data_IF_271919302723
#
_entry.id   IF_271919302723
#
_cell.length_a   1.000
_cell.length_b   1.000
_cell.length_c   1.000
_cell.angle_alpha   90.00
_cell.angle_beta   90.00
_cell.angle_gamma   90.00
#
_symmetry.space_group_name_H-M   'P 1'
#
loop_
_entity.id
_entity.type
_entity.pdbx_description
1 polymer ?
#
# COMPACT_ATOMS: atom_id res chain seq x y z
N UNK A 1 2.05 43.05 15.45
CA UNK A 1 3.11 43.01 16.67
C UNK A 1 3.09 41.47 16.76
N UNK A 2 4.20 40.58 16.38
CA UNK A 2 4.42 39.89 15.64
C UNK A 2 4.14 38.70 15.63
N UNK A 3 4.17 38.11 14.17
CA UNK A 3 5.13 37.50 13.11
C UNK A 3 5.81 35.99 13.86
N UNK A 4 5.62 35.01 13.00
CA UNK A 4 6.09 33.81 13.01
C UNK A 4 5.72 32.58 13.23
N UNK A 5 5.59 31.46 12.03
CA UNK A 5 6.06 31.25 10.94
C UNK A 5 5.74 30.09 10.05
N UNK A 6 5.23 30.68 8.93
CA UNK A 6 4.77 29.47 8.13
C UNK A 6 6.05 29.48 7.27
N UNK A 7 6.35 27.67 6.61
CA UNK A 7 6.80 27.53 5.11
C UNK A 7 7.60 26.39 5.81
N UNK A 8 7.88 24.65 5.13
CA UNK A 8 7.84 24.62 3.94
C UNK A 8 6.89 24.11 2.77
N UNK A 9 6.90 25.06 1.78
CA UNK A 9 6.46 23.58 0.32
C UNK A 9 6.63 25.21 -0.47
N UNK A 10 8.39 25.89 -0.62
CA UNK A 10 8.32 26.98 -1.74
C UNK A 10 10.16 26.32 -2.17
N UNK A 11 10.24 25.69 -3.08
CA UNK A 11 11.57 26.18 -3.94
C UNK A 11 11.42 27.16 -4.88
N UNK A 12 12.65 28.54 -3.57
CA UNK A 12 12.78 29.39 -4.92
C UNK A 12 14.36 29.28 -4.22
N UNK A 13 15.27 29.00 -5.08
CA UNK A 13 16.77 28.81 -5.22
C UNK A 13 16.64 30.60 -6.45
N UNK A 14 16.69 31.50 -4.88
CA UNK A 14 17.39 33.06 -5.28
C UNK A 14 18.53 32.89 -5.84
N UNK A 15 19.19 32.46 -7.38
CA UNK A 15 20.01 32.84 -8.38
C UNK A 15 19.65 33.48 -8.87
N UNK A 16 20.24 34.83 -9.49
CA UNK A 16 19.66 35.79 -10.16
C UNK A 16 19.79 35.43 -11.30
N UNK A 17 18.73 34.45 -12.33
CA UNK A 17 18.47 34.14 -12.86
C UNK A 17 17.12 33.39 -13.04
N UNK A 18 16.38 34.61 -13.82
CA UNK A 18 15.10 34.01 -13.56
C UNK A 18 14.42 32.51 -14.33
N UNK A 19 14.30 31.67 -13.53
CA UNK A 19 13.90 30.35 -13.88
C UNK A 19 12.57 30.86 -13.50
N UNK A 20 11.72 30.93 -15.20
CA UNK A 20 10.43 30.38 -15.26
C UNK A 20 9.92 29.00 -14.80
N UNK A 21 8.91 29.94 -14.07
CA UNK A 21 8.44 28.13 -13.68
C UNK A 21 7.35 27.73 -14.77
N UNK A 22 7.74 27.27 -15.81
CA UNK A 22 6.59 26.50 -17.05
C UNK A 22 5.80 25.50 -16.27
N UNK A 23 4.49 25.45 -16.24
CA UNK A 23 3.80 24.79 -15.84
C UNK A 23 3.44 23.97 -16.93
N UNK A 24 4.71 22.44 -16.44
CA UNK A 24 4.83 21.51 -17.29
C UNK A 24 3.73 20.51 -17.87
N UNK A 25 2.76 20.33 -17.08
CA UNK A 25 1.64 19.65 -16.87
C UNK A 25 -0.03 19.64 -16.15
N UNK A 26 -1.05 19.35 -16.53
CA UNK A 26 -2.26 19.34 -15.69
C UNK A 26 -2.22 18.15 -15.60
N UNK A 27 -2.34 17.30 -14.36
CA UNK A 27 -2.98 16.00 -14.54
C UNK A 27 -4.63 15.82 -13.97
N UNK A 28 -4.62 15.66 -14.52
CA UNK A 28 -6.38 14.82 -14.67
C UNK A 28 -6.96 14.39 -13.59
N UNK A 29 -7.55 14.56 -12.39
CA UNK A 29 -7.96 13.96 -11.34
C UNK A 29 -7.56 14.53 -10.14
N UNK A 30 -8.20 15.55 -9.47
CA UNK A 30 -7.77 15.92 -7.96
C UNK A 30 -7.84 14.88 -7.26
N UNK A 31 -7.31 15.29 -6.28
CA UNK A 31 -6.67 14.33 -5.19
C UNK A 31 -8.16 13.84 -4.31
N UNK A 32 -8.85 13.61 -3.74
CA UNK A 32 -9.81 13.49 -3.20
C UNK A 32 -9.14 14.26 -1.71
N UNK A 33 -10.27 14.69 -1.00
CA UNK A 33 -10.48 16.03 -0.07
C UNK A 33 -10.00 14.75 1.33
N UNK A 34 -8.71 15.72 1.94
CA UNK A 34 -7.96 14.40 3.36
C UNK A 34 -6.90 14.39 3.38
N UNK A 35 -6.16 14.46 4.51
CA UNK A 35 -4.55 14.11 4.27
C UNK A 35 -4.36 12.45 4.24
N UNK A 36 -5.49 11.22 4.41
CA UNK A 36 -5.29 10.27 3.77
C UNK A 36 -5.16 9.91 2.55
N UNK A 37 -5.65 10.48 1.62
CA UNK A 37 -5.36 10.19 0.23
C UNK A 37 -4.58 10.11 -0.98
N UNK A 38 -3.31 10.54 -0.02
CA UNK A 38 -2.07 9.98 -1.03
C UNK A 38 -0.82 9.70 -0.15
N UNK A 39 -0.27 8.72 -0.72
CA UNK A 39 0.91 8.31 0.17
C UNK A 39 2.24 8.17 -0.84
N UNK A 40 3.48 7.84 0.10
CA UNK A 40 4.74 7.52 -0.75
C UNK A 40 5.49 6.18 -0.41
N UNK A 41 5.70 5.87 -1.47
CA UNK A 41 5.93 3.99 -1.17
C UNK A 41 7.51 4.09 -2.44
N UNK A 42 7.78 3.03 -1.96
CA UNK A 42 9.33 2.84 -2.84
C UNK A 42 9.14 1.17 -3.21
N UNK A 43 10.26 0.88 -4.73
CA UNK A 43 10.26 0.19 -5.01
C UNK A 43 11.42 -0.26 -5.74
N UNK A 44 12.34 -1.24 -4.68
CA UNK A 44 13.75 -1.52 -5.06
C UNK A 44 14.83 -0.14 -4.44
N UNK A 45 13.79 0.61 -3.86
CA UNK A 45 15.05 1.90 -3.59
C UNK A 45 14.20 3.42 -4.30
N UNK A 46 13.33 3.09 -5.48
CA UNK A 46 12.41 3.82 -6.28
C UNK A 46 11.71 4.69 -5.71
N UNK A 47 11.11 5.91 -5.31
CA UNK A 47 10.56 6.28 -4.72
C UNK A 47 9.28 6.65 -5.65
N UNK A 48 7.63 6.61 -5.14
CA UNK A 48 6.37 6.55 -6.01
C UNK A 48 5.92 7.43 -5.63
N UNK A 49 4.87 8.03 -5.91
CA UNK A 49 3.77 8.52 -5.08
C UNK A 49 2.50 8.02 -5.12
N UNK A 50 1.64 7.54 -5.20
CA UNK A 50 0.46 6.94 -4.98
C UNK A 50 -1.08 7.74 -4.33
N UNK A 51 -2.17 8.07 -5.17
CA UNK A 51 -3.09 8.86 -4.44
C UNK A 51 -4.87 8.62 -5.00
N UNK A 52 -5.33 8.92 -4.36
CA UNK A 52 -7.16 8.39 -4.05
C UNK A 52 -7.53 9.57 -5.48
N UNK A 53 -8.34 9.20 -6.36
CA UNK A 53 -8.93 10.55 -7.39
C UNK A 53 -10.50 9.65 -7.53
N UNK A 54 -11.25 10.18 -7.04
CA UNK A 54 -12.24 9.45 -6.48
C UNK A 54 -12.65 8.23 -6.26
N UNK A 55 -12.98 6.92 -6.93
CA UNK A 55 -12.41 5.58 -6.83
C UNK A 55 -11.10 5.22 -7.61
N UNK A 56 -11.09 5.92 -7.94
CA UNK A 56 -9.30 5.25 -8.89
C UNK A 56 -8.03 5.65 -8.18
N UNK A 57 -6.85 4.93 -8.58
CA UNK A 57 -5.60 4.66 -7.54
C UNK A 57 -4.87 5.43 -8.69
N UNK A 58 -4.35 7.03 -8.69
CA UNK A 58 -3.20 6.92 -9.90
C UNK A 58 -1.91 6.87 -8.94
N UNK A 59 -0.97 6.22 -9.63
CA UNK A 59 0.56 6.01 -9.57
C UNK A 59 0.96 6.59 -10.53
N UNK A 60 2.09 7.77 -9.97
CA UNK A 60 3.73 8.30 -10.33
C UNK A 60 4.55 7.88 -10.36
N UNK A 61 5.67 8.38 -10.71
CA UNK A 61 6.67 8.24 -10.60
C UNK A 61 7.03 9.36 -9.74
N UNK A 62 8.59 9.41 -9.69
CA UNK A 62 9.60 10.39 -8.67
C UNK A 62 9.20 11.86 -9.85
N UNK A 63 9.23 11.59 -11.12
CA UNK A 63 9.51 12.69 -12.06
C UNK A 63 7.84 13.35 -11.68
N UNK A 64 7.07 13.08 -11.32
CA UNK A 64 5.40 12.81 -10.97
C UNK A 64 4.87 12.74 -13.00
N UNK A 65 5.14 12.05 -13.53
CA UNK A 65 4.88 11.34 -14.19
C UNK A 65 3.94 10.02 -14.25
N UNK A 66 2.63 10.19 -14.75
CA UNK A 66 2.04 9.09 -14.54
C UNK A 66 2.22 7.90 -15.20
N UNK A 67 2.49 6.41 -13.99
CA UNK A 67 2.83 5.40 -14.19
C UNK A 67 1.81 4.69 -14.63
N UNK A 68 0.81 4.95 -13.61
CA UNK A 68 -0.49 4.00 -13.82
C UNK A 68 -1.72 4.12 -13.35
N UNK A 69 -3.23 4.33 -13.81
CA UNK A 69 -4.17 4.51 -13.30
C UNK A 69 -4.93 2.77 -12.93
N UNK A 70 -5.15 2.08 -11.76
CA UNK A 70 -6.07 1.36 -11.28
C UNK A 70 -7.61 1.99 -11.39
N UNK A 71 -8.72 1.92 -12.30
CA UNK A 71 -9.89 2.00 -12.15
C UNK A 71 -10.41 1.56 -10.79
N UNK A 72 -11.37 2.64 -10.28
CA UNK A 72 -12.56 1.74 -8.91
C UNK A 72 -13.71 1.02 -9.61
N UNK A 73 -13.78 1.00 -10.79
CA UNK A 73 -15.50 0.75 -11.45
C UNK A 73 -15.67 -0.36 -10.79
N UNK A 74 -14.54 -1.51 -10.86
CA UNK A 74 -14.70 -2.51 -10.05
C UNK A 74 -15.16 -2.77 -8.77
N UNK A 75 -14.95 -1.75 -8.10
CA UNK A 75 -15.34 -1.52 -6.69
C UNK A 75 -16.74 -1.00 -6.30
N UNK A 76 -17.36 -0.57 -6.96
CA UNK A 76 -19.05 -0.35 -7.07
C UNK A 76 -18.69 0.77 -7.16
N UNK A 77 -18.28 1.49 -7.70
CA UNK A 77 -17.42 2.80 -7.31
C UNK A 77 -17.64 3.76 -6.06
N UNK A 78 -17.13 2.99 -5.23
CA UNK A 78 -16.86 3.22 -3.56
C UNK A 78 -15.81 4.20 -3.77
N UNK A 79 -16.04 5.68 -3.15
CA UNK A 79 -14.95 6.71 -3.24
C UNK A 79 -13.79 6.20 -2.19
N UNK A 80 -12.39 6.18 -2.16
CA UNK A 80 -11.33 5.50 -1.46
C UNK A 80 -11.44 6.85 -0.58
N UNK A 81 -11.26 6.01 0.58
CA UNK A 81 -11.40 6.62 1.83
C UNK A 81 -9.59 6.91 2.23
N UNK A 82 -8.97 6.05 2.22
CA UNK A 82 -7.71 6.01 2.60
C UNK A 82 -6.59 5.28 1.64
N UNK A 83 -5.51 5.73 1.90
CA UNK A 83 -4.82 5.13 0.40
C UNK A 83 -2.82 4.78 1.75
N UNK A 84 -2.26 3.63 1.42
CA UNK A 84 -0.98 4.12 2.44
C UNK A 84 -0.07 3.08 1.53
N UNK A 85 1.04 3.59 1.26
CA UNK A 85 1.93 2.97 0.56
C UNK A 85 3.18 2.03 1.38
N UNK A 86 3.47 0.72 1.43
CA UNK A 86 4.83 -0.07 2.04
C UNK A 86 6.20 0.73 1.24
N UNK A 87 6.88 1.26 2.48
CA UNK A 87 8.31 1.65 1.83
C UNK A 87 9.21 0.71 1.27
N UNK A 88 8.97 -0.26 1.44
CA UNK A 88 10.26 -1.10 1.45
C UNK A 88 9.64 -2.11 0.00
N UNK A 89 8.91 -2.85 0.26
CA UNK A 89 8.26 -3.57 -1.13
C UNK A 89 7.17 -3.08 -1.93
N UNK A 90 6.90 -1.34 -1.25
CA UNK A 90 5.95 -0.64 -2.55
C UNK A 90 4.29 -1.46 -2.75
N UNK A 91 3.91 -1.96 -1.94
CA UNK A 91 2.50 -2.47 -2.00
C UNK A 91 1.89 -0.99 -1.65
N UNK A 92 0.55 -1.02 -2.25
CA UNK A 92 -0.89 -0.20 -2.00
C UNK A 92 -2.01 -0.97 -1.33
N UNK A 93 -2.48 -0.35 -0.79
CA UNK A 93 -3.49 -0.65 0.36
C UNK A 93 -4.49 0.77 0.11
N UNK A 94 -5.68 0.24 -0.39
CA UNK A 94 -6.71 1.38 -0.81
C UNK A 94 -8.06 0.91 -0.18
N UNK A 95 -8.55 1.59 0.92
CA UNK A 95 -9.62 1.35 1.47
C UNK A 95 -11.26 2.21 0.68
N UNK A 96 -11.79 1.09 0.30
CA UNK A 96 -13.11 1.03 -0.08
C UNK A 96 -14.46 1.13 0.70
N UNK A 97 -14.72 2.49 1.46
CA UNK A 97 -15.58 1.41 2.92
C UNK A 97 -14.69 0.49 3.70
N UNK A 98 -15.58 -0.48 4.00
CA UNK A 98 -15.02 -1.36 5.11
C UNK A 98 -14.25 -2.19 4.46
N UNK A 99 -14.18 -2.18 2.93
CA UNK A 99 -13.23 -3.18 1.95
C UNK A 99 -11.91 -2.46 1.76
N UNK A 100 -10.88 -2.86 2.06
CA UNK A 100 -8.99 -3.03 1.77
C UNK A 100 -8.99 -3.54 0.50
N UNK A 101 -8.42 -2.87 -0.84
CA UNK A 101 -7.96 -3.91 -1.95
C UNK A 101 -6.55 -3.67 -1.62
N UNK A 102 -5.35 -4.95 -2.02
CA UNK A 102 -4.18 -4.57 -1.81
C UNK A 102 -3.52 -4.99 -3.08
N UNK A 103 -2.46 -4.07 -3.16
CA UNK A 103 -1.91 -4.27 -4.48
C UNK A 103 -0.18 -4.41 -4.44
N UNK A 104 0.16 -4.90 -5.39
CA UNK A 104 1.61 -5.40 -5.33
C UNK A 104 2.22 -5.22 -6.63
N UNK A 105 2.91 -4.72 -6.80
CA UNK A 105 4.05 -3.86 -8.14
C UNK A 105 4.78 -5.61 -8.48
N UNK A 106 4.39 -5.43 -9.85
CA UNK A 106 4.62 -6.29 -11.03
C UNK A 106 5.81 -5.53 -11.65
N UNK A 107 6.73 -6.33 -11.96
CA UNK A 107 7.92 -5.58 -13.34
C UNK A 107 7.20 -5.92 -14.11
N UNK A 108 8.03 -5.34 -15.35
CA UNK A 108 7.20 -4.82 -16.61
C UNK A 108 7.99 -6.27 -17.53
N UNK A 109 7.76 -7.16 -18.47
CA UNK A 109 9.10 -7.76 -18.78
C UNK A 109 9.71 -6.41 -19.90
N UNK A 110 9.37 -5.50 -20.72
CA UNK A 110 9.56 -4.75 -21.75
C UNK A 110 10.65 -3.17 -20.57
N UNK A 111 11.68 -3.17 -20.48
CA UNK A 111 12.41 -2.66 -19.95
C UNK A 111 12.55 -1.12 -20.35
N UNK A 112 11.58 -0.41 -21.15
CA UNK A 112 11.10 0.62 -21.98
C UNK A 112 10.72 1.88 -21.36
N UNK A 113 11.64 2.28 -19.90
CA UNK A 113 10.64 3.38 -19.09
C UNK A 113 11.25 4.47 -19.46
N UNK A 114 10.08 4.79 -20.21
CA UNK A 114 10.51 6.93 -20.56
C UNK A 114 10.97 7.61 -19.13
N UNK A 115 10.84 7.18 -17.92
CA UNK A 115 10.98 7.45 -16.66
C UNK A 115 12.40 7.40 -16.53
N UNK A 116 13.41 6.33 -16.62
CA UNK A 116 15.05 6.60 -16.93
C UNK A 116 15.13 7.57 -17.62
N UNK A 117 16.39 8.08 -17.14
CA UNK A 117 17.77 8.60 -17.45
C UNK A 117 19.00 9.04 -17.33
N UNK A 118 19.73 9.27 -17.98
CA UNK A 118 21.09 8.72 -17.41
C UNK A 118 21.53 10.69 -16.80
N UNK A 119 22.05 10.22 -15.34
CA UNK A 119 22.76 11.15 -14.97
C UNK A 119 23.59 11.46 -15.04
N UNK A 120 24.88 10.58 -15.10
CA UNK A 120 26.03 10.73 -15.16
C UNK A 120 26.81 9.43 -16.44
N UNK A 121 27.64 9.47 -16.69
CA UNK A 121 28.55 8.35 -17.85
C UNK A 121 28.44 7.42 -16.65
N UNK A 122 27.74 6.19 -16.31
CA UNK A 122 27.83 4.92 -15.99
C UNK A 122 26.97 5.35 -14.88
N UNK A 123 26.16 6.13 -14.47
CA UNK A 123 24.65 6.17 -13.57
C UNK A 123 23.96 6.45 -14.20
N UNK A 124 23.11 5.36 -14.26
CA UNK A 124 21.41 5.58 -14.57
C UNK A 124 20.48 5.86 -13.75
N UNK A 125 19.81 6.90 -13.71
CA UNK A 125 18.36 6.52 -12.73
C UNK A 125 17.58 5.50 -13.64
N UNK A 126 17.65 4.57 -12.77
CA UNK A 126 16.23 3.54 -13.13
C UNK A 126 14.91 3.83 -13.44
N UNK A 127 14.15 4.03 -14.00
CA UNK A 127 13.05 4.13 -14.08
C UNK A 127 11.86 3.34 -13.36
N UNK A 128 10.71 3.50 -13.05
CA UNK A 128 9.44 2.78 -11.93
C UNK A 128 8.94 2.11 -13.41
N UNK A 129 9.59 0.68 -13.72
CA UNK A 129 9.24 -0.39 -14.82
C UNK A 129 8.34 -1.37 -14.73
N UNK A 130 7.48 -1.09 -12.97
CA UNK A 130 6.33 -1.93 -12.33
C UNK A 130 4.97 -1.28 -13.04
N UNK A 131 3.88 -2.40 -12.71
CA UNK A 131 2.69 -2.55 -12.71
C UNK A 131 2.23 -2.77 -11.40
N UNK A 132 1.07 -2.03 -10.66
CA UNK A 132 0.23 -2.77 -9.54
C UNK A 132 -0.70 -3.49 -9.97
N UNK A 133 -0.49 -4.38 -9.34
CA UNK A 133 -1.76 -5.60 -9.93
C UNK A 133 -2.40 -5.74 -8.13
N UNK A 134 -3.70 -6.10 -7.95
CA UNK A 134 -4.22 -6.72 -7.32
C UNK A 134 -4.23 -7.99 -6.60
N UNK A 135 -3.29 -8.37 -5.30
CA UNK A 135 -3.15 -9.42 -5.28
C UNK A 135 -4.18 -9.85 -3.73
N UNK A 136 -4.77 -9.30 -3.04
CA UNK A 136 -5.78 -9.69 -2.26
C UNK A 136 -6.43 -8.58 -2.16
N UNK A 137 -7.31 -8.78 -1.10
CA UNK A 137 -8.21 -8.09 -0.53
C UNK A 137 -7.97 -8.03 1.11
N UNK A 138 -9.14 -7.12 2.13
CA UNK A 138 -9.59 -7.44 3.36
C UNK A 138 -11.00 -6.54 3.37
N UNK A 139 -11.65 -7.35 4.63
CA UNK A 139 -12.75 -6.95 4.89
C UNK A 139 -13.04 -6.54 6.77
N UNK A 140 -12.73 -5.00 6.79
CA UNK A 140 -12.77 -4.38 8.49
C UNK A 140 -13.87 -4.33 8.53
N UNK A 141 -14.05 -4.56 10.11
CA UNK A 141 -15.23 -4.88 10.91
C UNK A 141 -15.89 -3.30 10.92
N UNK A 142 -15.48 -1.95 9.96
CA UNK A 142 -16.33 -0.81 10.14
C UNK A 142 -15.39 0.27 8.65
N UNK A 143 -16.39 0.98 8.31
CA UNK A 143 -15.78 1.42 7.33
C UNK A 143 -13.91 2.06 7.75
N UNK A 144 -13.28 2.25 6.87
CA UNK A 144 -11.67 2.54 6.87
C UNK A 144 -11.62 4.14 6.74
N UNK A 145 -10.72 4.71 8.00
CA UNK A 145 -10.72 5.91 7.51
C UNK A 145 -9.36 6.27 7.39
N UNK A 146 -8.39 5.42 7.99
CA UNK A 146 -6.98 5.14 7.56
C UNK A 146 -6.33 4.09 7.41
N UNK A 147 -5.22 3.74 7.14
CA UNK A 147 -4.17 3.05 6.98
C UNK A 147 -2.91 3.27 7.55
N UNK A 148 -2.20 2.34 8.05
CA UNK A 148 -1.06 2.05 7.93
C UNK A 148 -0.12 0.43 7.51
N UNK A 149 0.54 0.92 6.81
CA UNK A 149 1.50 -0.60 6.48
C UNK A 149 2.50 -0.17 7.38
N UNK A 150 3.08 -1.41 7.89
CA UNK A 150 4.51 -1.87 8.06
C UNK A 150 5.20 -1.37 7.45
N UNK A 151 6.72 -1.15 7.53
CA UNK A 151 8.00 -1.23 6.27
C UNK A 151 7.84 -2.65 5.33
N UNK A 152 8.12 -3.90 5.97
CA UNK A 152 8.27 -4.38 5.02
C UNK A 152 6.66 -4.98 4.56
N UNK A 153 5.28 -4.24 4.08
CA UNK A 153 4.55 -4.80 3.48
C UNK A 153 3.91 -6.05 4.14
N UNK A 154 3.98 -6.75 5.59
CA UNK A 154 4.08 -7.57 5.46
C UNK A 154 2.38 -7.48 6.70
N UNK A 155 2.45 -6.68 7.67
CA UNK A 155 1.41 -6.25 8.64
C UNK A 155 0.81 -4.42 8.18
N UNK A 156 -0.85 -4.57 8.55
CA UNK A 156 -1.56 -3.29 7.78
C UNK A 156 -2.23 -3.45 8.66
N UNK A 157 -1.81 -1.53 9.35
CA UNK A 157 -3.24 -1.23 10.08
C UNK A 157 -4.75 -0.81 9.55
N UNK A 158 -5.80 -1.04 9.84
CA UNK A 158 -7.09 -0.36 9.25
C UNK A 158 -7.81 0.14 10.84
N UNK A 159 -7.81 1.45 10.74
CA UNK A 159 -8.57 2.11 11.84
C UNK A 159 -9.98 2.93 11.03
N UNK A 160 -10.88 2.84 12.02
CA UNK A 160 -12.60 3.80 11.82
C UNK A 160 -13.01 3.59 13.30
N UNK A 161 -14.57 2.88 13.43
CA UNK A 161 -14.70 2.99 14.54
C UNK A 161 -13.81 2.01 15.42
N UNK A 162 -13.38 0.90 14.56
CA UNK A 162 -12.44 -0.28 15.38
C UNK A 162 -11.18 0.05 14.86
N UNK A 163 -9.61 -0.47 15.39
CA UNK A 163 -8.79 -0.71 15.15
C UNK A 163 -8.32 -2.14 14.86
N UNK A 164 -7.57 -2.13 14.06
CA UNK A 164 -7.47 -3.71 13.62
C UNK A 164 -6.13 -3.87 13.06
N UNK A 165 -5.52 -4.92 13.29
CA UNK A 165 -4.18 -5.56 12.50
C UNK A 165 -4.25 -6.56 12.17
N UNK A 166 -3.89 -6.23 10.50
CA UNK A 166 -3.77 -7.86 9.94
C UNK A 166 -2.65 -8.42 9.28
N UNK A 167 -2.26 -9.66 9.54
CA UNK A 167 -0.73 -10.48 9.17
C UNK A 167 -0.99 -11.06 7.44
N UNK A 168 -0.11 -10.47 6.75
CA UNK A 168 -0.44 -11.55 5.49
C UNK A 168 0.29 -12.98 6.02
N UNK A 169 -0.08 -14.29 6.05
CA UNK A 169 -0.04 -15.33 6.21
C UNK A 169 1.11 -16.15 5.04
N UNK A 170 2.23 -16.56 5.79
CA UNK A 170 3.17 -17.44 4.42
C UNK A 170 2.96 -18.07 3.88
N UNK A 171 3.07 -18.26 3.15
CA UNK A 171 2.43 -19.58 2.63
C UNK A 171 3.63 -20.57 2.74
N UNK A 172 4.61 -20.61 3.84
CA UNK A 172 5.81 -21.57 4.37
C UNK A 172 5.42 -21.96 5.78
N UNK A 173 4.37 -21.35 6.51
CA UNK A 173 4.22 -22.21 7.61
C UNK A 173 3.42 -23.50 7.92
N UNK A 174 3.53 -24.26 6.38
CA UNK A 174 2.76 -25.56 6.22
C UNK A 174 3.78 -27.21 6.91
N UNK A 175 4.97 -26.98 6.85
CA UNK A 175 6.29 -27.55 7.30
C UNK A 175 6.32 -28.02 8.34
N UNK A 176 5.41 -28.64 9.36
CA UNK A 176 6.10 -30.31 10.06
C UNK A 176 4.20 -30.17 10.55
N UNK A 177 3.46 -31.39 10.44
CA UNK A 177 2.00 -32.06 10.89
C UNK A 177 1.08 -32.47 10.26
N UNK A 178 1.29 -32.47 8.34
CA UNK A 178 0.39 -33.17 8.11
C UNK A 178 1.00 -33.91 6.71
N UNK A 179 -0.07 -35.13 7.33
CA UNK A 179 1.26 -36.34 5.53
C UNK A 179 0.46 -36.04 4.50
N UNK A 180 0.81 -35.52 3.21
CA UNK A 180 0.40 -35.75 1.84
C UNK A 180 -0.10 -35.27 1.16
N UNK A 181 -0.20 -34.52 -0.45
CA UNK A 181 1.00 -35.10 -1.76
C UNK A 181 1.53 -33.70 -1.98
N UNK A 182 2.70 -34.33 -2.69
CA UNK A 182 3.36 -33.08 -3.18
C UNK A 182 2.95 -32.79 -4.48
N UNK A 183 2.25 -31.78 -4.67
CA UNK A 183 1.94 -31.23 -6.15
C UNK A 183 3.67 -30.41 -7.02
N UNK A 184 3.79 -32.37 -7.54
CA UNK A 184 5.20 -31.75 -8.51
C UNK A 184 4.44 -31.28 -9.79
N UNK A 185 4.83 -29.98 -10.09
CA UNK A 185 4.01 -29.43 -11.37
C UNK A 185 5.23 -29.78 -12.72
N UNK A 186 4.94 -30.81 -13.30
CA UNK A 186 5.46 -31.27 -14.57
C UNK A 186 4.93 -30.53 -15.74
N UNK A 187 5.63 -29.12 -16.23
CA UNK A 187 5.38 -28.98 -17.32
C UNK A 187 6.10 -29.72 -18.77
N UNK A 188 4.66 -30.51 -19.43
CA UNK A 188 5.07 -30.82 -20.65
C UNK A 188 4.98 -29.78 -21.62
N UNK A 189 6.08 -29.47 -22.46
CA UNK A 189 6.01 -27.92 -23.51
C UNK A 189 5.43 -29.14 -24.58
N UNK A 190 4.03 -28.82 -24.89
CA UNK A 190 3.44 -29.43 -25.97
C UNK A 190 4.14 -28.58 -27.47
N UNK A 191 5.04 -29.57 -27.76
CA UNK A 191 5.61 -29.15 -29.47
C UNK A 191 5.39 -30.37 -30.23
N UNK A 192 4.59 -31.00 -30.87
CA UNK A 192 4.27 -30.87 -32.19
C UNK A 192 3.95 -32.33 -32.95
N UNK A 193 2.82 -32.14 -33.50
CA UNK A 193 2.31 -32.86 -34.64
C UNK A 193 1.55 -34.43 -34.56
N UNK A 194 0.26 -34.06 -35.10
CA UNK A 194 -0.06 -35.22 -35.69
C UNK A 194 -0.96 -36.28 -35.35
N UNK A 195 -2.23 -36.98 -36.22
CA UNK A 195 -3.04 -37.79 -36.35
C UNK A 195 -4.08 -37.95 -35.51
N UNK A 196 -5.22 -37.93 -35.97
CA UNK A 196 -6.43 -38.34 -35.87
C UNK A 196 -6.96 -39.38 -34.92
N UNK A 197 -8.47 -38.82 -34.73
CA UNK A 197 -8.95 -40.49 -33.84
C UNK A 197 -9.94 -39.30 -33.16
N UNK A 198 -11.26 -39.96 -33.24
CA UNK A 198 -13.09 -39.80 -32.58
C UNK A 198 -12.94 -39.83 -31.57
N UNK A 199 -13.98 -38.90 -31.00
CA UNK A 199 -14.71 -39.58 -29.87
C UNK A 199 -14.73 -39.87 -27.99
N UNK A 200 -14.65 -38.85 -27.97
CA UNK A 200 -15.84 -39.19 -26.29
C UNK A 200 -16.46 -37.79 -25.77
N UNK A 201 -17.84 -37.35 -25.58
CA UNK A 201 -17.97 -36.63 -24.84
C UNK A 201 -17.95 -37.00 -23.07
N UNK A 202 -16.81 -35.64 -22.68
CA UNK A 202 -16.53 -36.33 -21.31
C UNK A 202 -17.17 -34.67 -20.24
N UNK A 203 -17.91 -34.56 -19.67
CA UNK A 203 -18.43 -33.49 -19.11
C UNK A 203 -17.17 -33.16 -18.16
N UNK A 204 -16.05 -32.10 -18.83
CA UNK A 204 -15.34 -31.61 -18.19
C UNK A 204 -15.98 -30.60 -16.76
N UNK A 205 -16.28 -30.92 -15.60
CA UNK A 205 -16.23 -29.55 -14.51
C UNK A 205 -14.90 -29.05 -14.50
N UNK A 206 -14.55 -28.43 -15.42
CA UNK A 206 -13.33 -27.48 -15.13
C UNK A 206 -13.25 -26.64 -14.15
N UNK A 207 -13.13 -27.09 -12.90
CA UNK A 207 -12.64 -26.84 -11.74
C UNK A 207 -11.25 -26.14 -11.85
N UNK A 208 -11.50 -24.69 -12.29
CA UNK A 208 -10.46 -24.09 -12.25
C UNK A 208 -9.35 -23.61 -10.91
N UNK A 209 -8.81 -24.79 -10.51
CA UNK A 209 -7.95 -24.28 -9.27
C UNK A 209 -7.53 -22.24 -9.03
N UNK A 210 -8.38 -22.38 -8.31
CA UNK A 210 -8.46 -20.90 -7.52
C UNK A 210 -6.66 -21.17 -7.53
N UNK A 211 -6.25 -20.55 -7.20
CA UNK A 211 -4.53 -20.29 -6.91
C UNK A 211 -5.19 -19.63 -5.27
N UNK A 212 -4.34 -19.92 -4.32
CA UNK A 212 -5.03 -20.03 -3.21
C UNK A 212 -4.38 -18.86 -3.52
N UNK A 213 -5.49 -17.95 -2.94
CA UNK A 213 -4.28 -16.16 -2.86
C UNK A 213 -4.17 -15.93 -1.38
N UNK A 214 -2.93 -15.24 -1.34
CA UNK A 214 -2.31 -14.90 -0.15
C UNK A 214 -3.17 -14.28 0.67
N UNK A 215 -4.12 -14.79 2.13
CA UNK A 215 -4.63 -14.93 3.17
C UNK A 215 -4.47 -13.52 4.15
N UNK A 216 -5.24 -12.73 4.03
CA UNK A 216 -4.80 -11.40 5.38
C UNK A 216 -5.82 -11.94 6.62
N UNK A 217 -4.97 -12.11 7.53
CA UNK A 217 -5.71 -12.85 8.83
C UNK A 217 -6.21 -11.59 9.75
N UNK A 218 -6.74 -11.15 10.31
CA UNK A 218 -7.01 -10.01 11.76
C UNK A 218 -6.60 -10.75 12.52
N UNK A 219 -5.33 -10.19 13.28
CA UNK A 219 -5.28 -11.01 14.40
C UNK A 219 -5.05 -10.29 15.64
N UNK A 220 -5.03 -8.85 15.10
CA UNK A 220 -5.65 -8.11 16.87
C UNK A 220 -6.79 -6.95 16.19
N UNK A 221 -7.16 -6.42 17.29
CA UNK A 221 -8.49 -5.46 17.17
C UNK A 221 -9.22 -4.72 18.48
N UNK A 222 -9.12 -3.79 18.77
CA UNK A 222 -9.48 -3.26 19.58
C UNK A 222 -10.43 -1.98 19.00
N UNK A 223 -11.51 -1.91 20.10
CA UNK A 223 -13.16 -1.02 20.47
C UNK A 223 -12.06 0.18 20.83
N UNK A 224 -12.71 1.36 19.95
CA UNK A 224 -13.11 3.00 20.42
C UNK A 224 -13.34 3.56 20.62
N UNK A 225 -13.50 4.57 22.07
CA UNK A 225 -14.67 5.00 22.27
C UNK A 225 -14.54 6.38 21.34
N UNK A 226 -14.48 6.32 20.41
CA UNK A 226 -14.05 7.68 19.18
C UNK A 226 -13.24 7.18 18.12
N UNK A 227 -13.95 7.13 16.95
CA UNK A 227 -13.27 6.91 15.75
C UNK A 227 -11.90 7.32 15.65
N UNK A 228 -11.09 6.41 14.98
CA UNK A 228 -9.60 7.03 15.00
C UNK A 228 -9.41 7.39 13.43
N UNK A 229 -8.69 8.71 13.36
CA UNK A 229 -8.59 9.43 12.26
C UNK A 229 -7.36 9.43 12.02
N UNK A 230 -6.05 9.02 13.07
CA UNK A 230 -5.06 8.75 12.32
C UNK A 230 -4.54 7.59 13.34
N UNK A 231 -3.11 6.87 12.17
CA UNK A 231 -2.92 5.68 12.36
C UNK A 231 -1.56 5.44 11.84
N UNK A 232 -0.95 5.17 12.55
CA UNK A 232 0.58 5.38 11.88
C UNK A 232 1.41 4.23 12.94
N UNK A 233 2.13 2.89 12.09
CA UNK A 233 3.54 2.15 12.66
C UNK A 233 4.70 3.01 12.92
N UNK A 234 5.24 2.66 13.97
CA UNK A 234 6.82 3.22 13.91
C UNK A 234 7.53 2.64 13.30
N UNK A 235 8.35 2.91 12.49
CA UNK A 235 9.81 2.59 11.46
C UNK A 235 9.71 1.49 11.92
N UNK A 236 10.67 0.72 12.82
CA UNK A 236 10.49 -0.78 13.63
C UNK A 236 10.16 -1.66 13.74
N UNK A 237 8.42 -0.91 13.55
CA UNK A 237 7.62 -2.05 13.47
C UNK A 237 6.74 -2.86 14.81
N UNK A 238 7.27 -1.96 15.92
CA UNK A 238 7.73 -2.52 17.27
C UNK A 238 6.42 -1.89 18.15
N UNK A 239 5.63 -0.35 17.62
CA UNK A 239 4.79 0.04 17.91
C UNK A 239 3.54 0.07 16.90
N UNK A 240 2.30 1.18 17.54
CA UNK A 240 1.78 1.48 16.56
C UNK A 240 1.10 2.83 17.71
N UNK A 241 0.61 4.19 17.02
CA UNK A 241 0.15 4.87 17.60
C UNK A 241 -1.48 5.13 16.45
N UNK A 242 -2.30 5.27 17.64
CA UNK A 242 -3.36 5.75 17.36
C UNK A 242 -4.23 7.46 17.70
N UNK A 243 -4.64 7.91 17.12
CA UNK A 243 -5.63 9.00 17.64
C UNK A 243 -7.23 9.39 16.82
N UNK A 244 -8.06 9.71 17.58
CA UNK A 244 -9.38 9.42 17.11
C UNK A 244 -9.63 11.12 16.95
N UNK A 245 -10.30 11.20 16.19
CA UNK A 245 -11.22 12.78 16.22
C UNK A 245 -11.36 13.52 16.48
N UNK A 246 -10.83 14.91 17.02
CA UNK A 246 -10.53 15.63 17.97
C UNK A 246 -10.36 14.89 19.48
N UNK A 247 -9.39 13.97 19.68
CA UNK A 247 -9.11 13.46 21.11
C UNK A 247 -7.91 14.11 20.84
N UNK A 248 -7.97 14.32 22.21
CA UNK A 248 -6.63 15.35 22.88
C UNK A 248 -5.52 14.57 23.34
N UNK A 249 -6.12 13.15 22.96
CA UNK A 249 -4.36 12.00 23.77
C UNK A 249 -4.46 10.60 22.16
N UNK A 250 -3.41 10.67 22.42
CA UNK A 250 -2.90 9.64 21.39
C UNK A 250 -2.21 8.62 22.32
N UNK A 251 -2.65 7.04 22.05
CA UNK A 251 -2.69 5.83 22.38
C UNK A 251 -0.94 5.25 22.03
N UNK A 252 -0.17 4.96 21.99
CA UNK A 252 0.28 3.91 21.66
C UNK A 252 0.36 2.62 22.30
N UNK A 253 0.59 1.82 21.19
CA UNK A 253 0.50 0.08 21.15
C UNK A 253 1.36 -0.45 21.20
N UNK A 254 1.70 -1.66 22.02
CA UNK A 254 2.58 -2.55 21.53
C UNK A 254 2.45 -4.02 21.59
N UNK A 255 3.41 -4.65 21.19
CA UNK A 255 2.72 -5.99 21.07
C UNK A 255 4.21 -6.99 22.34
N UNK A 256 3.06 -7.74 23.46
CA UNK A 256 3.96 -8.05 24.11
C UNK A 256 4.62 -9.66 24.13
N UNK A 257 5.10 -10.58 24.94
CA UNK A 257 5.94 -11.59 24.45
C UNK A 257 4.96 -12.31 23.94
N UNK A 258 3.85 -12.40 24.49
CA UNK A 258 2.57 -13.72 24.51
C UNK A 258 2.22 -12.96 23.26
N UNK A 259 2.16 -12.27 22.31
CA UNK A 259 1.85 -11.70 21.12
C UNK A 259 0.44 -10.89 20.94
N UNK A 260 0.05 -10.55 21.94
CA UNK A 260 -1.20 -9.66 22.45
C UNK A 260 -0.55 -7.88 22.66
N UNK A 261 -1.62 -7.58 21.37
CA UNK A 261 -1.29 -5.43 21.32
C UNK A 261 -1.97 -5.39 22.99
N UNK A 262 -0.88 -4.52 23.60
CA UNK A 262 -1.41 -3.85 24.78
C UNK A 262 -1.18 -1.85 24.54
N UNK A 263 -2.06 -1.42 25.25
CA UNK A 263 -1.82 0.16 25.54
C UNK A 263 -0.35 0.09 26.40
N UNK A 264 0.38 0.69 25.92
CA UNK A 264 2.05 1.50 26.69
C UNK A 264 1.46 2.66 27.14
N UNK A 265 1.33 3.81 26.36
CA UNK A 265 0.91 5.30 27.10
C UNK A 265 -0.12 5.51 26.65
N UNK A 266 -0.58 6.47 27.31
CA UNK A 266 -1.61 7.87 26.77
C UNK A 266 -0.75 8.80 26.70
N UNK A 267 -1.22 9.63 25.81
CA UNK A 267 0.18 11.13 25.67
C UNK A 267 -0.86 12.65 25.62
N UNK A 268 -0.81 13.80 26.12
CA UNK A 268 -1.46 14.72 25.46
C UNK A 268 -0.58 15.32 23.97
N UNK A 269 -1.60 15.88 23.33
CA UNK A 269 -1.63 16.00 21.55
C UNK A 269 -0.43 17.52 21.72
N UNK A 270 -1.15 17.97 23.04
CA UNK A 270 -0.17 19.79 23.48
C UNK A 270 1.07 19.07 23.67
N UNK A 271 1.58 17.97 24.30
CA UNK A 271 2.93 18.01 24.68
C UNK A 271 3.78 16.66 23.75
N UNK A 272 3.22 16.71 22.95
CA UNK A 272 4.15 16.04 22.03
C UNK A 272 4.97 16.72 21.09
N UNK A 273 5.99 17.08 21.19
CA UNK A 273 6.97 17.42 19.90
C UNK A 273 7.30 16.71 19.34
N UNK A 274 7.19 16.94 17.65
CA UNK A 274 7.57 16.08 16.98
C UNK A 274 9.36 16.15 17.14
N UNK A 275 9.83 14.82 16.78
CA UNK A 275 11.15 14.24 16.45
C UNK A 275 11.19 13.69 15.05
N UNK A 276 11.90 14.85 14.49
CA UNK A 276 12.18 14.36 13.29
C UNK A 276 12.86 13.21 12.79
N UNK A 277 13.45 12.66 13.28
CA UNK A 277 14.33 11.17 13.82
C UNK A 277 14.19 10.31 14.16
N UNK A 278 12.92 9.64 14.31
CA UNK A 278 12.59 8.30 14.45
C UNK A 278 12.49 8.08 15.11
N UNK A 279 12.93 8.53 16.68
CA UNK A 279 12.68 7.64 18.07
C UNK A 279 11.55 7.70 19.10
#
# INVERSE_FOLDING_TARGET
MKANHWYYLKVLVESKNTVKMNLHQIVSGACNAGDKCFAVGSVEGVPFTAYAAGCNIVILASTFERVQIIPGAIHDYIRISSIDCSSDTGKIAAAYDDVVCIYEPTPLIHNTSAHSFKIKPGLLFKGLDYRWVQTGSLKADSAVRALSWNLEGTRLLTAGCRVQLWHLRSQDEGGSGSRSPKNTVTFTLGGGAGDDGEGHDGDGDTRQQESEQPSWQCVWKAETAIPVQHLAFSPDGTLFATCGENDRLVKIWYENRHGEHKLLLMANVENLNYIENGR
#
